data_IF_643233433377
#
_entry.id   IF_643233433377
#
_cell.length_a   1.000
_cell.length_b   1.000
_cell.length_c   1.000
_cell.angle_alpha   90.00
_cell.angle_beta   90.00
_cell.angle_gamma   90.00
#
_symmetry.space_group_name_H-M   'P 1'
#
loop_
_entity.id
_entity.type
_entity.pdbx_description
1 polymer ?
#
# COMPACT_ATOMS: atom_id res chain seq x y z
N UNK A 1 -8.54 12.32 41.13
CA UNK A 1 -10.22 11.72 40.60
C UNK A 1 -9.78 9.95 39.92
N UNK A 2 -10.37 9.11 40.43
CA UNK A 2 -10.36 8.18 40.17
C UNK A 2 -11.03 7.79 39.02
N UNK A 3 -10.41 7.16 37.84
CA UNK A 3 -9.99 6.68 36.34
C UNK A 3 -11.47 6.50 35.75
N UNK A 4 -12.26 5.26 36.74
CA UNK A 4 -12.94 4.10 36.73
C UNK A 4 -14.18 4.98 37.17
N UNK A 5 -14.10 6.31 37.72
CA UNK A 5 -15.27 7.21 38.15
C UNK A 5 -15.47 8.24 37.29
N UNK A 6 -14.61 8.61 36.81
CA UNK A 6 -14.43 9.65 35.43
C UNK A 6 -15.01 8.85 34.48
N UNK A 7 -14.76 7.67 33.80
CA UNK A 7 -15.45 7.24 32.93
C UNK A 7 -16.71 6.94 33.16
N UNK A 8 -17.56 6.41 34.47
CA UNK A 8 -18.53 5.98 34.62
C UNK A 8 -19.69 7.92 34.86
N UNK A 9 -18.84 8.87 34.49
CA UNK A 9 -19.34 9.71 34.41
C UNK A 9 -19.90 10.26 33.41
N UNK A 10 -19.10 9.81 32.37
CA UNK A 10 -19.25 10.19 31.07
C UNK A 10 -19.43 9.12 29.97
N UNK A 11 -19.86 8.38 30.75
CA UNK A 11 -19.96 6.55 29.89
C UNK A 11 -20.84 6.84 28.42
N UNK A 12 -22.07 7.76 28.50
CA UNK A 12 -22.19 7.92 27.45
C UNK A 12 -22.10 8.52 26.33
N UNK A 13 -21.01 9.35 26.40
CA UNK A 13 -19.98 9.31 25.37
C UNK A 13 -19.09 8.73 25.25
N UNK A 14 -18.48 7.92 25.99
CA UNK A 14 -17.52 6.80 25.23
C UNK A 14 -18.17 5.59 25.62
N UNK A 15 -19.18 5.12 25.65
CA UNK A 15 -19.57 4.04 24.60
C UNK A 15 -19.77 3.68 23.26
N UNK A 16 -19.41 4.87 22.67
CA UNK A 16 -19.55 4.92 21.23
C UNK A 16 -18.31 4.58 20.25
N UNK A 17 -17.24 4.34 21.52
CA UNK A 17 -15.67 4.59 21.17
C UNK A 17 -15.30 3.55 21.15
N UNK A 18 -15.19 2.61 19.95
CA UNK A 18 -14.17 1.75 19.73
C UNK A 18 -12.56 1.90 19.93
N UNK A 19 -11.54 1.13 19.25
CA UNK A 19 -10.14 1.09 19.71
C UNK A 19 -9.81 2.63 18.71
N UNK A 20 -10.64 2.30 17.80
CA UNK A 20 -10.04 3.59 16.14
C UNK A 20 -10.42 4.78 17.12
N UNK A 21 -11.68 5.37 17.87
CA UNK A 21 -12.21 6.49 18.57
C UNK A 21 -11.16 6.73 19.66
N UNK A 22 -10.75 5.86 20.22
CA UNK A 22 -9.84 6.28 21.32
C UNK A 22 -8.79 6.44 21.17
N UNK A 23 -8.02 6.10 19.82
CA UNK A 23 -6.58 6.59 19.04
C UNK A 23 -6.78 7.50 18.53
N UNK A 24 -7.83 7.82 17.78
CA UNK A 24 -7.98 9.43 17.07
C UNK A 24 -8.44 10.95 18.35
N UNK A 25 -8.74 9.86 19.19
CA UNK A 25 -9.00 10.99 20.49
C UNK A 25 -7.89 11.23 21.47
N UNK A 26 -7.24 10.52 21.53
CA UNK A 26 -5.58 10.75 22.53
C UNK A 26 -4.89 11.35 21.33
N UNK A 27 -4.48 10.71 20.28
CA UNK A 27 -3.63 11.42 19.09
C UNK A 27 -3.60 13.05 18.93
N UNK A 28 -5.48 13.22 18.79
CA UNK A 28 -5.73 15.28 18.67
C UNK A 28 -5.03 15.65 19.60
N UNK A 29 -5.68 14.96 20.93
CA UNK A 29 -5.94 15.74 22.31
C UNK A 29 -4.62 15.54 23.27
N UNK A 30 -3.60 14.48 23.55
CA UNK A 30 -3.00 14.50 24.08
C UNK A 30 -1.80 14.86 23.75
N UNK A 31 -1.45 14.54 22.10
CA UNK A 31 -0.24 14.48 20.96
C UNK A 31 -0.24 15.92 20.53
N UNK A 32 -1.19 16.14 20.12
CA UNK A 32 -1.52 17.93 18.89
C UNK A 32 -2.09 18.64 20.12
N UNK A 33 -2.97 18.72 20.67
CA UNK A 33 -3.24 19.70 21.80
C UNK A 33 -2.61 20.25 23.10
N UNK A 34 -2.23 18.98 23.38
CA UNK A 34 -1.28 19.51 25.00
C UNK A 34 0.00 19.76 24.95
N UNK A 35 0.35 19.34 23.64
CA UNK A 35 2.09 19.37 23.18
C UNK A 35 3.13 19.00 24.48
N UNK A 36 2.56 17.97 25.27
CA UNK A 36 3.35 17.76 26.18
C UNK A 36 4.37 16.28 25.89
N UNK A 37 4.23 15.45 24.82
CA UNK A 37 5.39 14.53 24.22
C UNK A 37 5.77 14.63 22.72
N UNK A 38 6.74 15.44 22.27
CA UNK A 38 7.87 14.60 20.84
C UNK A 38 8.80 15.81 19.95
N UNK A 39 9.90 15.30 20.50
CA UNK A 39 11.03 15.81 19.32
C UNK A 39 10.31 14.92 18.71
N UNK A 40 9.95 14.19 17.62
CA UNK A 40 10.91 12.75 16.57
C UNK A 40 9.45 12.90 15.65
N UNK A 41 10.09 12.31 14.51
CA UNK A 41 9.20 12.27 13.52
C UNK A 41 8.45 10.92 13.09
N UNK A 42 8.38 10.23 14.63
CA UNK A 42 8.04 8.87 14.60
C UNK A 42 7.12 8.84 15.97
N UNK A 43 5.70 8.38 15.78
CA UNK A 43 4.99 8.27 17.16
C UNK A 43 4.48 6.47 17.37
N UNK A 44 5.22 6.06 18.24
CA UNK A 44 4.37 4.63 18.62
C UNK A 44 3.04 4.80 19.21
N UNK A 45 2.11 4.04 18.78
CA UNK A 45 0.76 4.12 19.19
C UNK A 45 0.94 3.28 20.64
N UNK A 46 0.69 3.75 21.97
CA UNK A 46 0.26 3.04 23.46
C UNK A 46 -0.26 1.70 23.02
N UNK A 47 -0.95 1.13 23.97
CA UNK A 47 -1.78 -0.12 23.93
C UNK A 47 -2.96 0.38 24.29
N UNK A 48 -3.82 -0.06 24.41
CA UNK A 48 -5.26 0.63 24.47
C UNK A 48 -5.69 1.28 25.94
N UNK A 49 -5.26 0.29 26.97
CA UNK A 49 -5.24 0.88 28.17
C UNK A 49 -4.64 2.07 28.50
N UNK A 50 -3.05 1.96 28.04
CA UNK A 50 -2.56 3.03 28.37
C UNK A 50 -2.98 4.50 27.19
N UNK A 51 -3.92 4.45 26.10
CA UNK A 51 -4.63 5.68 25.30
C UNK A 51 -5.07 5.96 26.67
N UNK A 52 -6.00 5.03 26.77
CA UNK A 52 -7.61 5.66 27.85
C UNK A 52 -7.48 5.94 29.09
N UNK A 53 -5.86 5.43 29.83
CA UNK A 53 -5.29 6.38 30.79
C UNK A 53 -4.75 7.75 30.31
N UNK A 54 -4.16 7.67 29.64
CA UNK A 54 -3.41 9.42 28.83
C UNK A 54 -4.28 10.03 28.76
N UNK A 55 -5.49 9.40 27.84
CA UNK A 55 -6.74 10.15 27.72
C UNK A 55 -7.48 10.96 28.64
N UNK A 56 -7.83 10.19 29.58
CA UNK A 56 -8.81 10.88 31.05
C UNK A 56 -7.85 11.23 32.09
N UNK A 57 -6.74 10.98 31.88
CA UNK A 57 -6.09 11.97 32.73
C UNK A 57 -5.85 13.62 32.21
N UNK A 58 -5.76 13.38 30.86
CA UNK A 58 -5.66 14.60 30.08
C UNK A 58 -6.46 15.40 30.13
N UNK A 59 -8.27 14.77 30.34
CA UNK A 59 -9.38 15.42 30.06
C UNK A 59 -9.76 15.63 31.75
N UNK A 60 -9.28 15.33 32.50
CA UNK A 60 -9.45 15.55 33.90
C UNK A 60 -8.66 17.15 34.07
N UNK A 61 -7.52 16.85 33.91
CA UNK A 61 -6.76 18.14 33.53
C UNK A 61 -7.54 19.52 33.52
N UNK A 62 -8.31 19.29 32.44
CA UNK A 62 -8.98 20.51 32.47
C UNK A 62 -10.10 20.90 33.03
N UNK A 63 -9.94 21.08 34.95
CA UNK A 63 -10.90 20.97 35.54
C UNK A 63 -12.37 21.10 35.55
N UNK A 64 -12.54 22.65 35.32
CA UNK A 64 -14.13 23.40 34.65
C UNK A 64 -14.63 22.92 33.67
N UNK A 65 -13.66 22.47 32.39
CA UNK A 65 -13.58 22.60 31.39
C UNK A 65 -14.15 21.10 30.57
N UNK A 66 -13.54 20.40 31.55
CA UNK A 66 -13.22 18.66 31.25
C UNK A 66 -14.94 17.97 30.55
N UNK A 67 -16.05 19.01 30.81
CA UNK A 67 -17.10 18.17 30.03
C UNK A 67 -17.65 18.79 28.61
N UNK A 68 -17.03 19.81 28.66
CA UNK A 68 -16.96 20.39 27.67
C UNK A 68 -16.15 19.50 26.28
N UNK A 69 -14.65 19.73 27.02
CA UNK A 69 -14.13 18.49 25.87
C UNK A 69 -14.64 17.34 25.61
N UNK A 70 -15.22 16.51 26.64
CA UNK A 70 -15.48 15.09 26.46
C UNK A 70 -16.35 14.85 25.55
N UNK A 71 -17.51 16.16 25.68
CA UNK A 71 -18.64 16.51 24.59
C UNK A 71 -18.10 16.57 22.88
N UNK A 72 -16.85 17.61 23.22
CA UNK A 72 -16.14 18.51 21.75
C UNK A 72 -15.43 17.10 21.06
N UNK A 73 -14.81 15.80 21.79
CA UNK A 73 -14.16 14.91 21.07
C UNK A 73 -15.02 13.85 20.96
N UNK A 74 -16.28 13.70 21.21
CA UNK A 74 -17.24 12.57 20.82
C UNK A 74 -18.10 12.97 19.64
N UNK A 75 -18.36 14.40 19.55
CA UNK A 75 -18.96 15.04 18.29
C UNK A 75 -18.09 15.10 16.83
N UNK A 76 -16.35 15.61 17.94
CA UNK A 76 -15.45 15.15 16.44
C UNK A 76 -15.16 13.81 15.52
N UNK A 77 -14.94 12.71 16.56
CA UNK A 77 -14.76 12.16 16.48
C UNK A 77 -16.07 11.23 15.17
N UNK A 78 -17.10 11.48 15.62
CA UNK A 78 -18.50 10.82 15.19
C UNK A 78 -18.21 11.44 13.77
N UNK A 79 -17.45 12.42 13.07
CA UNK A 79 -17.95 13.45 12.27
C UNK A 79 -16.47 12.69 11.18
N UNK A 80 -15.81 12.41 11.96
CA UNK A 80 -14.26 12.13 11.60
C UNK A 80 -13.74 10.84 11.12
N UNK A 81 -14.14 9.64 11.91
CA UNK A 81 -14.46 8.29 11.80
C UNK A 81 -14.84 7.64 10.43
N UNK A 82 -14.66 7.07 9.66
CA UNK A 82 -15.44 6.21 8.85
C UNK A 82 -15.88 4.86 9.17
N UNK A 83 -16.72 5.09 9.29
CA UNK A 83 -17.63 3.64 9.90
C UNK A 83 -17.11 2.36 9.43
N UNK A 84 -17.07 1.39 10.20
CA UNK A 84 -15.94 -0.15 9.35
C UNK A 84 -17.21 -0.55 8.23
N UNK A 85 -18.34 -0.66 8.47
CA UNK A 85 -19.25 -1.08 6.97
C UNK A 85 -19.20 -0.57 6.06
N UNK A 86 -18.87 0.77 6.13
CA UNK A 86 -17.93 1.64 4.68
C UNK A 86 -16.43 1.48 4.16
N UNK A 87 -15.57 0.57 5.00
CA UNK A 87 -14.64 0.08 4.12
C UNK A 87 -14.73 -1.34 4.05
N UNK A 88 -15.95 -1.98 3.98
CA UNK A 88 -15.54 -3.66 3.83
C UNK A 88 -15.14 -4.01 2.11
N UNK A 89 -15.27 -2.70 1.17
CA UNK A 89 -14.21 -3.11 -0.23
C UNK A 89 -12.88 -3.00 -0.36
N UNK A 90 -12.19 -3.14 1.14
CA UNK A 90 -11.09 -2.83 1.29
C UNK A 90 -10.67 -4.46 2.04
N UNK A 91 -9.84 -5.70 1.37
CA UNK A 91 -10.07 -6.37 2.01
C UNK A 91 -8.58 -6.43 2.37
N UNK A 92 -8.32 -7.05 3.58
CA UNK A 92 -7.42 -7.26 4.76
C UNK A 92 -5.89 -7.41 4.08
N UNK A 93 -6.33 -8.86 3.33
CA UNK A 93 -5.50 -9.25 2.60
C UNK A 93 -4.79 -8.96 1.49
N UNK A 94 -5.03 -7.81 0.84
CA UNK A 94 -4.56 -7.48 -0.32
C UNK A 94 -3.55 -6.52 -0.57
N UNK A 95 -2.80 -7.15 -0.09
CA UNK A 95 -1.41 -5.83 -0.37
C UNK A 95 -1.17 -4.99 -1.10
N UNK A 96 -1.85 -4.87 -2.32
CA UNK A 96 -1.75 -4.63 -3.57
C UNK A 96 -2.68 -3.15 -3.57
N UNK A 97 -4.05 -3.71 -3.02
CA UNK A 97 -4.65 -2.72 -2.94
C UNK A 97 -4.34 -1.60 -1.89
N UNK A 98 -3.98 -2.27 -0.55
CA UNK A 98 -3.75 -1.50 0.27
C UNK A 98 -2.86 -0.22 0.12
N UNK A 99 -1.77 -1.09 -0.08
CA UNK A 99 -0.74 -0.43 -0.96
C UNK A 99 -0.61 0.70 -1.93
N UNK A 100 -1.66 0.86 -2.65
CA UNK A 100 -1.81 1.58 -3.55
C UNK A 100 -3.12 2.71 -2.81
N UNK A 101 -3.90 2.58 -1.85
CA UNK A 101 -4.26 3.54 -1.01
C UNK A 101 -3.62 4.53 -0.43
N UNK A 102 -2.38 3.66 0.17
CA UNK A 102 -1.41 4.52 0.90
C UNK A 102 -0.52 5.20 0.35
N UNK A 103 -0.08 4.88 -1.15
CA UNK A 103 0.33 6.22 -2.20
C UNK A 103 -0.33 7.14 -2.35
N UNK A 104 -1.38 6.81 -2.94
CA UNK A 104 -2.74 8.19 -3.68
C UNK A 104 -3.02 9.31 -2.00
N UNK A 105 -2.90 8.36 -0.91
CA UNK A 105 -3.05 9.03 0.02
C UNK A 105 -1.82 9.87 0.30
N UNK A 106 -0.72 9.87 0.31
CA UNK A 106 0.77 10.18 0.08
C UNK A 106 0.97 11.27 -1.02
N UNK A 107 0.12 11.27 -2.24
CA UNK A 107 0.27 12.02 -3.17
C UNK A 107 -1.01 13.42 -2.55
N UNK A 108 -1.75 12.99 -2.09
CA UNK A 108 -3.01 13.78 -2.14
C UNK A 108 -2.37 15.06 -0.83
N UNK A 109 -1.31 14.43 -0.04
CA UNK A 109 -0.94 15.02 1.09
C UNK A 109 0.48 15.73 0.94
N UNK A 110 0.90 15.87 -0.08
CA UNK A 110 2.42 16.15 -0.92
C UNK A 110 1.34 17.88 -1.59
N UNK A 111 0.30 17.66 -2.24
CA UNK A 111 -0.23 18.29 -2.87
C UNK A 111 -0.40 19.74 -2.21
N UNK A 112 0.69 20.77 -2.36
CA UNK A 112 0.03 22.28 -1.69
C UNK A 112 -0.96 22.75 -1.48
N UNK A 113 -2.49 22.46 -2.51
CA UNK A 113 -3.72 22.92 -2.51
C UNK A 113 -4.62 22.28 -1.01
N UNK A 114 -3.57 21.06 -0.77
CA UNK A 114 -4.35 20.18 0.04
C UNK A 114 -4.66 21.09 1.60
N UNK A 115 -5.46 21.55 1.66
CA UNK A 115 -6.07 22.37 3.05
C UNK A 115 -7.08 21.59 3.54
N UNK A 116 -7.32 20.45 3.99
CA UNK A 116 -8.70 20.25 4.25
C UNK A 116 -9.67 20.73 5.53
N UNK A 117 -10.06 21.61 5.42
CA UNK A 117 -11.14 22.70 6.02
C UNK A 117 -12.16 21.72 6.77
N UNK A 118 -11.67 21.56 7.86
CA UNK A 118 -12.96 20.27 8.82
C UNK A 118 -14.14 21.51 9.62
N UNK A 119 -15.01 21.81 9.01
CA UNK A 119 -16.71 22.57 9.38
C UNK A 119 -17.30 21.11 10.25
N UNK A 120 -17.77 21.20 11.88
CA UNK A 120 -18.39 20.82 12.45
C UNK A 120 -19.66 21.32 12.34
N UNK A 121 -20.88 20.31 12.30
CA UNK A 121 -21.86 20.84 12.62
C UNK A 121 -22.62 20.34 14.05
N UNK A 122 -22.97 20.70 14.68
CA UNK A 122 -23.89 20.50 16.16
C UNK A 122 -25.38 20.08 15.84
N UNK A 123 -25.66 18.54 15.05
CA UNK A 123 -27.27 18.45 14.84
C UNK A 123 -27.63 18.16 15.97
N UNK A 124 -27.55 17.68 17.37
CA UNK A 124 -28.15 17.26 18.17
C UNK A 124 -27.77 18.20 19.43
N UNK A 125 -28.17 19.67 19.31
CA UNK A 125 -27.65 20.71 20.39
C UNK A 125 -27.85 19.92 22.01
N UNK A 126 -28.97 19.32 22.59
CA UNK A 126 -29.55 19.09 23.84
C UNK A 126 -28.27 17.82 24.20
N UNK A 127 -27.38 17.14 23.40
CA UNK A 127 -26.19 16.22 23.47
C UNK A 127 -25.23 16.70 23.90
N UNK A 128 -24.83 17.89 23.73
CA UNK A 128 -23.57 18.75 23.58
C UNK A 128 -23.87 19.90 24.74
N UNK A 129 -24.79 20.24 25.96
CA UNK A 129 -24.74 21.29 26.53
C UNK A 129 -23.42 22.42 27.25
N UNK A 130 -22.95 21.02 27.68
CA UNK A 130 -21.34 22.18 28.34
C UNK A 130 -20.25 22.16 27.18
N UNK A 131 -20.15 21.69 25.88
CA UNK A 131 -19.39 22.15 24.91
C UNK A 131 -19.99 23.27 24.48
N UNK A 132 -21.48 23.75 23.53
CA UNK A 132 -21.89 25.01 23.67
C UNK A 132 -22.28 25.98 24.71
N UNK A 133 -21.97 25.82 25.61
CA UNK A 133 -21.48 26.86 26.91
C UNK A 133 -20.63 27.22 26.44
N UNK A 134 -19.07 26.31 26.39
CA UNK A 134 -17.64 26.64 26.58
C UNK A 134 -17.76 27.27 25.52
N UNK A 135 -17.85 26.91 23.98
CA UNK A 135 -18.17 27.65 22.77
C UNK A 135 -19.03 28.93 22.76
N UNK A 136 -19.99 29.13 23.33
CA UNK A 136 -20.31 30.68 23.05
C UNK A 136 -19.22 31.57 24.41
N UNK A 137 -18.55 30.56 25.63
CA UNK A 137 -17.77 31.55 26.25
C UNK A 137 -16.40 32.11 26.08
N UNK A 138 -15.58 30.93 24.79
CA UNK A 138 -14.90 31.10 23.92
C UNK A 138 -14.63 32.21 23.05
N UNK A 139 -15.97 32.00 22.08
CA UNK A 139 -15.92 32.91 20.85
C UNK A 139 -16.27 34.32 21.24
N UNK A 140 -16.57 34.83 22.32
CA UNK A 140 -17.25 36.16 22.84
C UNK A 140 -16.18 36.54 23.22
N UNK A 141 -14.58 35.82 23.88
CA UNK A 141 -14.10 36.97 24.65
C UNK A 141 -12.21 37.07 24.30
N UNK A 142 -12.25 36.64 22.74
CA UNK A 142 -11.13 36.69 22.32
C UNK A 142 -11.26 37.97 20.74
N UNK A 143 -11.00 39.20 21.78
CA UNK A 143 -10.26 40.12 20.83
C UNK A 143 -8.80 40.75 20.18
N UNK A 144 -8.27 39.18 21.16
CA UNK A 144 -6.69 39.68 20.42
C UNK A 144 -6.63 39.28 19.21
N UNK A 145 -5.79 39.77 18.47
CA UNK A 145 -5.65 39.60 17.39
C UNK A 145 -3.96 38.42 17.02
N UNK A 146 -3.27 38.27 17.83
CA UNK A 146 -2.43 37.46 17.99
C UNK A 146 -2.00 35.60 18.11
N UNK A 147 -3.20 35.54 18.67
CA UNK A 147 -3.03 34.12 19.15
C UNK A 147 -4.39 33.37 18.14
N UNK A 148 -4.52 32.22 17.10
CA UNK A 148 -5.01 31.59 16.57
C UNK A 148 -6.31 30.86 17.40
N UNK A 149 -7.67 31.51 17.02
CA UNK A 149 -8.80 30.63 17.57
C UNK A 149 -9.08 29.62 17.74
N UNK A 150 -8.48 28.60 18.74
CA UNK A 150 -9.02 26.95 18.93
C UNK A 150 -10.65 26.85 18.32
N UNK A 151 -11.33 27.30 18.27
CA UNK A 151 -12.80 27.02 17.53
C UNK A 151 -12.98 28.55 16.53
N UNK A 152 -13.52 28.46 15.33
CA UNK A 152 -13.81 29.39 14.82
C UNK A 152 -15.29 29.45 14.25
N UNK A 153 -15.82 29.81 13.82
CA UNK A 153 -17.39 29.90 13.41
C UNK A 153 -17.13 30.15 12.20
N UNK A 154 -17.89 29.38 11.07
CA UNK A 154 -17.84 29.43 9.82
C UNK A 154 -18.08 30.70 9.19
N UNK A 155 -17.66 31.60 8.75
CA UNK A 155 -18.45 33.23 8.36
C UNK A 155 -19.56 33.05 7.34
N UNK A 156 -19.59 31.92 6.47
CA UNK A 156 -20.75 31.45 5.45
C UNK A 156 -21.50 30.14 6.23
N UNK A 157 -21.74 30.02 6.97
CA UNK A 157 -22.56 29.71 7.91
C UNK A 157 -22.39 29.36 9.19
N UNK A 158 -23.29 30.18 9.75
CA UNK A 158 -23.49 30.02 11.82
C UNK A 158 -23.17 29.07 12.33
N UNK A 159 -24.08 27.20 11.79
CA UNK A 159 -24.12 26.46 12.48
C UNK A 159 -22.99 25.64 12.41
N UNK A 160 -21.96 26.30 11.79
CA UNK A 160 -20.60 25.42 11.38
C UNK A 160 -19.48 26.01 11.89
N UNK A 161 -18.56 25.33 12.62
CA UNK A 161 -17.38 25.71 13.22
C UNK A 161 -16.12 24.54 12.86
N UNK A 162 -15.35 25.32 12.66
CA UNK A 162 -13.50 24.41 12.63
C UNK A 162 -12.84 24.46 13.81
N UNK A 163 -12.75 23.35 14.57
CA UNK A 163 -11.46 23.08 15.11
C UNK A 163 -9.86 23.44 14.81
N UNK A 164 -9.06 24.44 15.29
CA UNK A 164 -7.98 24.23 15.13
C UNK A 164 -6.91 23.30 16.37
N UNK A 165 -7.16 22.13 15.70
CA UNK A 165 -6.11 21.61 16.43
C UNK A 165 -4.55 21.59 16.21
N UNK A 166 -4.32 22.75 15.61
CA UNK A 166 -2.80 22.71 14.68
C UNK A 166 -2.07 23.53 15.15
N UNK A 167 -0.68 22.93 15.26
CA UNK A 167 0.51 23.58 15.13
C UNK A 167 1.54 23.25 13.85
N UNK A 168 0.08 22.99 13.07
CA UNK A 168 0.65 22.43 11.74
C UNK A 168 1.61 21.27 11.60
N UNK A 169 1.94 20.54 12.14
CA UNK A 169 3.09 19.00 12.47
C UNK A 169 2.09 18.02 11.71
N UNK A 170 2.53 17.33 10.59
CA UNK A 170 1.99 16.49 9.86
C UNK A 170 3.03 15.32 10.47
N UNK A 171 2.58 14.37 11.47
CA UNK A 171 3.54 13.39 11.67
C UNK A 171 3.41 12.35 10.62
N UNK A 172 5.09 11.53 10.46
CA UNK A 172 4.74 10.13 9.79
C UNK A 172 4.32 9.70 10.62
N UNK A 173 3.32 9.28 10.94
CA UNK A 173 2.88 8.05 12.06
C UNK A 173 2.92 6.85 11.83
N UNK A 174 4.14 6.18 12.05
CA UNK A 174 4.62 4.54 11.69
C UNK A 174 3.75 4.03 13.03
N UNK A 175 2.36 2.84 12.28
CA UNK A 175 1.88 2.44 13.06
C UNK A 175 2.06 0.73 13.02
N UNK A 176 2.81 0.21 13.95
CA UNK A 176 2.83 -1.21 14.70
C UNK A 176 1.35 -1.76 14.40
N UNK A 177 1.46 -2.86 13.84
CA UNK A 177 0.76 -3.10 12.84
C UNK A 177 0.66 -4.03 11.47
N UNK A 178 0.01 -4.22 10.84
CA UNK A 178 -0.04 -4.96 9.44
C UNK A 178 -0.52 -3.44 8.52
N UNK A 179 -0.60 -3.60 7.19
CA UNK A 179 -0.72 -2.33 6.29
C UNK A 179 -2.48 -1.81 6.20
N UNK A 180 -3.01 -2.39 6.49
CA UNK A 180 -4.43 -2.39 6.53
C UNK A 180 -4.93 -1.62 7.54
N UNK A 181 -4.49 -2.00 9.06
CA UNK A 181 -4.29 -1.03 10.25
C UNK A 181 -3.70 0.44 9.64
N UNK A 182 -2.69 0.48 9.69
CA UNK A 182 -1.52 1.37 8.69
C UNK A 182 -2.67 2.54 7.93
N UNK A 183 -3.17 2.08 7.30
CA UNK A 183 -3.75 2.99 6.04
C UNK A 183 -4.70 3.57 6.82
N UNK A 184 -6.07 2.73 7.30
CA UNK A 184 -6.88 3.07 8.15
C UNK A 184 -6.56 4.39 9.04
N UNK A 185 -5.64 3.91 9.93
CA UNK A 185 -5.03 4.89 10.94
C UNK A 185 -4.81 6.41 10.46
N UNK A 186 -3.88 6.03 9.53
CA UNK A 186 -3.55 7.43 8.11
C UNK A 186 -4.82 8.10 7.83
N UNK A 187 -6.12 7.45 7.60
CA UNK A 187 -7.01 8.41 7.17
C UNK A 187 -7.79 8.97 8.68
N UNK A 188 -8.00 8.25 9.53
CA UNK A 188 -8.69 8.62 10.95
C UNK A 188 -7.81 9.64 11.22
N UNK A 189 -6.67 9.73 11.20
CA UNK A 189 -6.35 11.26 11.81
C UNK A 189 -5.93 12.31 10.78
N UNK A 190 -6.72 12.42 9.31
CA UNK A 190 -6.52 13.11 8.54
C UNK A 190 -7.75 14.01 9.08
N UNK A 191 -7.75 15.37 9.37
CA UNK A 191 -8.49 16.45 9.38
C UNK A 191 -9.64 16.86 9.06
N UNK A 192 -10.60 16.14 8.55
CA UNK A 192 -11.48 16.44 7.38
C UNK A 192 -12.92 15.45 7.71
N UNK A 193 -13.94 15.41 7.64
CA UNK A 193 -15.61 14.85 7.48
C UNK A 193 -14.95 13.42 7.32
N UNK A 194 -15.47 12.17 7.46
CA UNK A 194 -15.85 11.01 7.14
C UNK A 194 -16.00 10.81 5.92
N UNK A 195 -17.09 11.47 5.45
CA UNK A 195 -17.63 11.50 3.63
C UNK A 195 -16.61 11.75 2.71
N UNK A 196 -15.52 12.90 2.85
CA UNK A 196 -14.72 13.30 2.34
C UNK A 196 -13.52 12.26 2.03
N UNK A 197 -13.30 11.89 3.36
CA UNK A 197 -12.25 10.57 3.39
C UNK A 197 -12.47 9.46 2.65
N UNK A 198 -13.83 9.23 2.72
CA UNK A 198 -14.79 7.84 2.13
C UNK A 198 -14.44 8.20 0.60
N UNK A 199 -15.18 9.46 0.25
CA UNK A 199 -15.17 9.68 -1.15
C UNK A 199 -13.79 9.23 -1.62
N UNK A 200 -12.57 10.24 -0.90
CA UNK A 200 -11.38 10.16 -1.74
C UNK A 200 -10.68 8.52 -2.08
N UNK A 201 -10.90 8.09 -0.62
CA UNK A 201 -11.02 6.24 -0.95
C UNK A 201 -11.36 5.34 -2.12
N UNK A 202 -12.63 5.54 -2.37
CA UNK A 202 -13.84 5.15 -3.01
C UNK A 202 -12.76 5.32 -4.33
N UNK A 203 -12.96 6.89 -4.60
CA UNK A 203 -11.99 7.36 -5.73
C UNK A 203 -10.24 6.66 -5.95
N UNK A 204 -9.84 6.20 -4.99
CA UNK A 204 -8.53 5.93 -5.04
C UNK A 204 -8.60 4.16 -5.72
N UNK A 205 -9.52 4.14 -5.30
CA UNK A 205 -10.36 2.46 -5.28
C UNK A 205 -10.74 2.11 -6.95
N UNK A 206 -11.34 2.94 -7.61
CA UNK A 206 -11.87 3.01 -9.07
C UNK A 206 -10.64 2.93 -9.33
N UNK A 207 -9.57 3.94 -9.31
CA UNK A 207 -8.06 4.14 -9.65
C UNK A 207 -7.84 2.71 -9.77
N UNK A 208 -7.30 2.06 -8.50
CA UNK A 208 -6.70 0.62 -8.25
C UNK A 208 -7.57 -0.46 -9.49
N UNK A 209 -8.36 -0.20 -9.28
CA UNK A 209 -9.55 -1.33 -10.80
C UNK A 209 -9.54 -1.25 -11.41
N UNK A 210 -8.92 0.38 -12.08
CA UNK A 210 -8.68 0.35 -13.77
C UNK A 210 -7.50 0.31 -14.25
N UNK A 211 -6.39 0.74 -13.01
CA UNK A 211 -5.18 0.58 -13.47
C UNK A 211 -4.39 -0.38 -12.88
N UNK A 212 -4.51 -1.39 -12.14
CA UNK A 212 -4.05 -2.80 -11.89
C UNK A 212 -3.78 -3.86 -12.61
N UNK A 213 -2.87 -4.47 -13.14
CA UNK A 213 -2.89 -5.26 -13.59
C UNK A 213 -3.76 -6.57 -13.14
N UNK A 214 -4.23 -6.95 -14.24
CA UNK A 214 -5.36 -7.81 -14.06
C UNK A 214 -4.27 -9.62 -13.64
N UNK A 215 -5.26 -10.20 -12.68
CA UNK A 215 -4.30 -11.44 -11.80
C UNK A 215 -4.37 -12.28 -13.05
N UNK A 216 -4.83 -12.61 -13.94
CA UNK A 216 -4.64 -13.70 -15.42
C UNK A 216 -3.25 -13.40 -16.06
N UNK A 217 -2.88 -11.83 -16.06
CA UNK A 217 -1.80 -11.36 -16.83
C UNK A 217 -0.63 -12.04 -15.95
N UNK A 218 -0.67 -11.77 -14.60
CA UNK A 218 0.61 -12.43 -13.61
C UNK A 218 0.23 -13.50 -13.36
N UNK A 219 -0.44 -14.14 -13.27
CA UNK A 219 -0.33 -15.87 -12.88
C UNK A 219 0.38 -16.69 -13.15
N UNK A 220 1.14 -16.28 -14.14
CA UNK A 220 2.90 -17.21 -14.59
C UNK A 220 3.73 -16.85 -13.91
N UNK A 221 3.91 -16.21 -13.04
CA UNK A 221 4.56 -15.67 -11.51
C UNK A 221 4.20 -16.52 -10.54
N UNK A 222 4.74 -17.67 -10.11
CA UNK A 222 4.41 -18.81 -9.13
C UNK A 222 5.10 -17.80 -7.86
N UNK A 223 4.12 -17.92 -6.19
CA UNK A 223 4.49 -17.42 -5.38
C UNK A 223 5.35 -18.08 -4.70
N UNK A 224 5.72 -19.43 -4.81
CA UNK A 224 5.75 -20.27 -4.28
C UNK A 224 7.53 -20.67 -4.99
N UNK A 225 8.04 -20.18 -6.28
CA UNK A 225 9.20 -20.09 -7.05
C UNK A 225 10.29 -19.33 -6.64
N UNK A 226 10.93 -19.38 -5.79
CA UNK A 226 11.86 -18.38 -5.09
C UNK A 226 12.63 -18.50 -6.29
N UNK A 227 12.85 -18.71 -7.19
CA UNK A 227 13.88 -18.83 -8.19
C UNK A 227 13.90 -17.81 -9.41
N UNK A 228 12.32 -17.72 -9.69
CA UNK A 228 11.41 -16.85 -10.38
C UNK A 228 11.59 -15.78 -9.68
N UNK A 229 10.83 -15.73 -8.66
CA UNK A 229 11.02 -13.98 -7.64
C UNK A 229 11.82 -13.21 -7.64
N UNK A 230 12.63 -14.09 -7.13
CA UNK A 230 14.33 -13.28 -7.24
C UNK A 230 15.17 -12.70 -8.63
N UNK A 231 14.45 -13.44 -10.12
CA UNK A 231 14.74 -12.97 -11.01
C UNK A 231 14.33 -12.05 -11.78
N UNK A 232 12.88 -11.94 -10.88
CA UNK A 232 11.57 -11.17 -11.46
C UNK A 232 12.33 -9.87 -10.80
N UNK A 233 12.48 -9.58 -9.86
CA UNK A 233 13.16 -8.51 -8.52
C UNK A 233 14.10 -7.87 -9.92
N UNK A 234 15.34 -9.04 -9.63
CA UNK A 234 16.37 -8.45 -10.21
C UNK A 234 15.80 -8.03 -11.92
N UNK A 235 15.10 -8.27 -13.06
CA UNK A 235 14.22 -8.14 -13.86
C UNK A 235 13.95 -6.74 -13.71
N UNK A 236 13.12 -6.52 -13.33
CA UNK A 236 12.10 -5.44 -12.77
C UNK A 236 13.39 -4.02 -12.15
N UNK A 237 13.94 -4.13 -11.43
CA UNK A 237 15.06 -3.21 -10.96
C UNK A 237 15.99 -3.15 -11.93
N UNK A 238 16.20 -3.68 -12.62
CA UNK A 238 17.01 -3.45 -14.31
C UNK A 238 16.56 -2.63 -15.64
N UNK A 239 14.89 -2.54 -15.39
CA UNK A 239 13.97 -1.98 -16.45
C UNK A 239 13.65 -0.42 -15.66
N UNK A 240 13.65 -0.17 -13.84
CA UNK A 240 13.34 0.75 -13.42
C UNK A 240 14.83 1.33 -12.84
N UNK A 241 16.01 1.32 -13.53
CA UNK A 241 17.16 2.00 -13.36
C UNK A 241 17.29 2.63 -14.72
N UNK A 242 16.39 2.54 -15.69
CA UNK A 242 16.76 3.14 -17.31
C UNK A 242 15.39 4.58 -16.55
N UNK A 243 16.14 5.62 -16.75
CA UNK A 243 15.25 7.04 -16.72
C UNK A 243 14.41 7.55 -17.85
N UNK A 244 14.47 6.76 -18.79
CA UNK A 244 13.42 6.56 -19.94
C UNK A 244 12.22 6.58 -19.40
N UNK A 245 11.99 5.67 -18.70
CA UNK A 245 10.65 4.78 -18.19
C UNK A 245 10.24 5.68 -16.90
N UNK A 246 8.72 5.95 -17.49
CA UNK A 246 7.72 6.30 -16.26
C UNK A 246 7.30 5.57 -15.46
N UNK A 247 8.67 5.20 -14.49
CA UNK A 247 8.52 4.35 -13.25
C UNK A 247 8.43 5.54 -11.89
N UNK A 248 7.59 5.03 -11.36
CA UNK A 248 6.86 6.04 -10.43
C UNK A 248 7.36 4.61 -9.10
N UNK A 249 8.09 4.69 -8.21
CA UNK A 249 8.70 3.93 -7.19
C UNK A 249 7.59 4.05 -6.01
N UNK A 250 7.41 3.09 -5.38
CA UNK A 250 6.55 3.43 -3.98
C UNK A 250 7.00 4.45 -3.20
N UNK A 251 6.38 4.92 -2.28
CA UNK A 251 6.98 6.30 -1.32
C UNK A 251 7.48 5.21 -0.41
N UNK A 252 8.96 5.98 0.18
CA UNK A 252 9.48 5.49 1.10
C UNK A 252 8.60 5.66 2.47
N UNK A 253 7.62 6.23 2.75
CA UNK A 253 6.69 5.94 3.88
C UNK A 253 5.88 4.38 3.70
N UNK A 254 5.99 3.60 2.67
CA UNK A 254 5.79 2.28 3.13
C UNK A 254 6.89 1.63 3.10
N UNK A 255 6.95 0.66 4.04
CA UNK A 255 7.93 -0.51 4.34
C UNK A 255 7.58 -1.40 3.75
N UNK A 256 8.17 -1.36 2.44
CA UNK A 256 7.76 -2.72 1.40
C UNK A 256 8.41 -3.99 2.03
N UNK A 257 9.94 -4.13 2.69
CA UNK A 257 10.19 -4.97 3.05
C UNK A 257 9.39 -5.96 4.02
N UNK A 258 8.64 -5.42 4.56
CA UNK A 258 7.83 -6.13 5.37
C UNK A 258 7.00 -7.06 4.62
N UNK A 259 6.88 -7.00 2.86
CA UNK A 259 5.79 -7.62 2.26
C UNK A 259 6.76 -8.98 1.40
N UNK A 260 6.16 -9.96 0.93
CA UNK A 260 6.54 -11.06 0.47
C UNK A 260 7.48 -10.73 -0.95
N UNK A 261 8.19 -11.07 -1.32
CA UNK A 261 8.71 -11.07 -2.67
C UNK A 261 8.11 -10.88 -3.90
N UNK A 262 7.26 -11.83 -3.57
CA UNK A 262 5.88 -11.56 -4.72
C UNK A 262 4.49 -10.27 -5.13
N UNK A 263 4.73 -10.24 -3.44
CA UNK A 263 3.67 -8.75 -3.21
C UNK A 263 4.35 -8.07 -3.71
N UNK A 264 5.42 -7.38 -3.28
CA UNK A 264 6.42 -6.18 -3.94
C UNK A 264 6.93 -6.93 -5.67
N UNK A 265 6.91 -7.48 -6.19
CA UNK A 265 6.90 -7.70 -7.81
C UNK A 265 5.77 -7.13 -8.56
N UNK A 266 4.47 -7.37 -7.67
CA UNK A 266 3.29 -7.24 -8.17
C UNK A 266 2.85 -5.92 -8.13
N UNK A 267 2.99 -5.34 -6.81
CA UNK A 267 3.22 -3.41 -6.48
C UNK A 267 3.96 -3.23 -7.93
N UNK A 268 4.85 -3.37 -7.96
CA UNK A 268 5.81 -2.61 -8.86
C UNK A 268 5.12 -3.07 -10.24
N UNK A 269 4.68 -4.01 -10.96
CA UNK A 269 3.95 -4.34 -11.68
C UNK A 269 3.09 -3.52 -12.01
N UNK A 270 2.59 -3.10 -10.91
CA UNK A 270 0.58 -2.56 -10.90
C UNK A 270 1.44 -0.91 -11.05
N UNK A 271 2.25 -0.54 -10.28
CA UNK A 271 2.69 1.23 -10.76
C UNK A 271 3.84 1.40 -12.16
N UNK A 272 4.57 0.41 -13.06
CA UNK A 272 4.86 0.64 -13.99
C UNK A 272 3.97 1.12 -15.08
N UNK A 273 4.45 2.41 -15.66
CA UNK A 273 3.84 2.81 -16.36
C UNK A 273 1.71 2.90 -16.61
N UNK A 274 1.42 3.47 -15.06
CA UNK A 274 -0.05 3.38 -14.74
C UNK A 274 -0.55 3.99 -16.02
N UNK A 275 -0.06 5.36 -16.29
CA UNK A 275 -0.59 6.08 -17.31
C UNK A 275 -0.88 5.17 -18.94
N UNK A 276 -0.16 4.00 -18.91
CA UNK A 276 -0.09 3.73 -20.02
C UNK A 276 -0.07 1.90 -19.93
N UNK A 277 -1.06 1.38 -19.68
CA UNK A 277 -1.39 -0.19 -19.64
C UNK A 277 -1.10 -1.16 -20.73
N UNK A 278 -0.68 -0.54 -21.93
CA UNK A 278 -0.11 -1.23 -23.51
C UNK A 278 1.07 -1.85 -23.17
N UNK A 279 1.71 -0.43 -22.41
CA UNK A 279 3.37 -0.56 -21.90
C UNK A 279 3.85 -1.45 -21.10
N UNK A 280 2.89 -1.68 -20.22
CA UNK A 280 3.13 -2.66 -18.96
C UNK A 280 3.00 -3.67 -19.71
N UNK A 281 1.65 -3.98 -20.41
CA UNK A 281 1.17 -5.14 -21.15
C UNK A 281 2.28 -6.04 -21.78
N UNK A 282 3.17 -4.77 -22.42
CA UNK A 282 4.39 -5.15 -23.65
C UNK A 282 5.64 -5.37 -22.30
N UNK A 283 5.83 -4.99 -21.27
CA UNK A 283 6.47 -5.55 -20.14
C UNK A 283 6.87 -6.71 -19.61
N UNK A 284 4.83 -7.25 -19.47
CA UNK A 284 5.10 -8.63 -18.82
C UNK A 284 4.99 -9.72 -19.69
N UNK A 285 4.91 -9.21 -21.05
CA UNK A 285 4.84 -10.29 -22.34
C UNK A 285 6.66 -10.33 -22.23
N UNK A 286 7.42 -9.42 -22.70
CA UNK A 286 9.09 -9.62 -22.71
C UNK A 286 9.32 -10.43 -21.16
N UNK A 287 9.38 -9.84 -20.22
CA UNK A 287 9.43 -10.57 -18.84
C UNK A 287 8.86 -12.40 -18.95
N UNK A 288 7.46 -12.61 -18.95
CA UNK A 288 7.28 -14.27 -19.26
C UNK A 288 7.90 -14.59 -20.49
N UNK A 289 8.26 -14.50 -21.80
CA UNK A 289 9.24 -14.91 -22.51
C UNK A 289 10.71 -15.21 -22.07
N UNK A 290 11.21 -14.24 -21.51
CA UNK A 290 12.48 -13.81 -20.69
C UNK A 290 12.68 -14.88 -19.66
N UNK A 291 11.80 -15.25 -19.04
CA UNK A 291 11.73 -16.55 -18.44
C UNK A 291 12.02 -17.62 -18.68
N UNK A 292 10.69 -17.71 -19.67
CA UNK A 292 10.68 -19.26 -20.64
C UNK A 292 12.25 -19.33 -20.85
N UNK A 293 12.74 -18.41 -21.58
CA UNK A 293 13.69 -19.03 -21.78
C UNK A 293 15.00 -19.28 -20.87
N UNK A 294 15.34 -18.20 -19.88
CA UNK A 294 15.86 -18.43 -18.69
C UNK A 294 15.91 -20.25 -18.39
N UNK A 295 14.31 -20.38 -17.61
CA UNK A 295 14.03 -21.83 -17.53
C UNK A 295 14.28 -23.08 -18.70
N UNK A 296 14.16 -22.52 -19.52
CA UNK A 296 14.97 -23.67 -20.87
C UNK A 296 16.64 -23.88 -20.91
N UNK A 297 16.90 -22.82 -20.77
CA UNK A 297 18.83 -23.03 -20.45
C UNK A 297 19.03 -23.22 -19.11
N UNK A 298 18.33 -23.18 -18.23
CA UNK A 298 18.33 -23.96 -16.68
C UNK A 298 18.13 -25.17 -16.44
N UNK A 299 17.48 -25.78 -17.64
CA UNK A 299 16.97 -27.24 -17.51
C UNK A 299 17.98 -27.71 -18.45
N UNK A 300 18.23 -29.31 -17.74
CA UNK A 300 19.29 -30.38 -18.27
C UNK A 300 18.67 -30.68 -19.60
N UNK A 301 17.46 -30.03 -20.04
CA UNK A 301 16.93 -30.53 -21.51
C UNK A 301 17.69 -29.87 -22.88
N UNK A 302 18.44 -28.64 -22.46
CA UNK A 302 19.37 -28.42 -23.47
C UNK A 302 20.77 -29.44 -23.60
N UNK A 303 20.44 -30.23 -24.81
CA UNK A 303 21.40 -31.01 -24.96
C UNK A 303 22.51 -30.04 -26.00
N UNK A 304 23.60 -30.13 -24.91
CA UNK A 304 24.79 -28.78 -25.62
C UNK A 304 24.78 -29.18 -27.01
N UNK A 305 24.43 -28.46 -27.53
CA UNK A 305 24.38 -28.39 -29.12
C UNK A 305 25.66 -28.43 -29.58
N UNK A 306 26.42 -29.42 -30.26
CA UNK A 306 28.04 -29.99 -29.96
C UNK A 306 28.07 -29.32 -31.56
N UNK A 307 28.26 -27.49 -31.95
CA UNK A 307 28.63 -27.01 -32.62
C UNK A 307 29.53 -27.95 -33.76
N UNK A 308 29.63 -28.59 -34.72
CA UNK A 308 30.36 -29.32 -35.40
C UNK A 308 30.83 -28.31 -36.75
N UNK A 309 31.66 -27.75 -37.19
CA UNK A 309 31.64 -27.01 -38.27
C UNK A 309 32.29 -27.83 -39.62
N UNK A 310 31.25 -28.03 -40.34
CA UNK A 310 31.08 -28.69 -41.55
C UNK A 310 31.65 -27.73 -42.51
N UNK A 311 32.05 -28.43 -43.85
CA UNK A 311 32.60 -27.39 -45.01
C UNK A 311 31.27 -27.12 -46.13
N UNK A 312 31.09 -26.20 -46.54
CA UNK A 312 29.96 -25.64 -47.04
C UNK A 312 29.30 -26.91 -48.19
N UNK A 313 29.74 -27.62 -48.85
CA UNK A 313 29.39 -28.78 -49.34
C UNK A 313 29.39 -29.91 -48.68
N UNK A 314 29.45 -30.02 -47.71
CA UNK A 314 28.85 -31.09 -46.23
C UNK A 314 27.42 -30.68 -46.30
N UNK A 315 27.62 -29.50 -45.95
CA UNK A 315 26.35 -28.82 -45.68
C UNK A 315 24.94 -28.58 -46.70
N UNK A 316 25.77 -28.15 -47.80
CA UNK A 316 24.79 -28.44 -48.76
C UNK A 316 24.04 -30.09 -48.82
N UNK A 317 24.70 -31.03 -49.03
CA UNK A 317 24.43 -32.22 -48.71
C UNK A 317 23.87 -32.30 -48.09
N UNK A 318 23.99 -32.29 -46.84
CA UNK A 318 23.12 -32.67 -45.19
C UNK A 318 21.78 -32.01 -45.68
N UNK A 319 21.51 -31.07 -46.12
CA UNK A 319 20.33 -30.23 -45.97
C UNK A 319 19.60 -30.65 -47.28
N UNK A 320 19.90 -31.53 -48.22
CA UNK A 320 19.40 -32.30 -48.94
C UNK A 320 18.83 -33.68 -48.58
N UNK A 321 19.54 -34.25 -47.92
CA UNK A 321 19.68 -35.64 -47.32
C UNK A 321 18.25 -34.92 -46.19
N UNK A 322 18.35 -33.86 -45.08
CA UNK A 322 17.53 -33.64 -44.41
C UNK A 322 15.89 -33.65 -44.71
N UNK A 323 15.88 -32.87 -46.16
CA UNK A 323 14.69 -32.95 -46.77
C UNK A 323 14.00 -33.93 -47.23
N UNK A 324 14.67 -34.83 -48.00
CA UNK A 324 15.17 -36.32 -48.51
C UNK A 324 14.12 -37.22 -47.26
N UNK A 325 14.68 -37.12 -46.43
CA UNK A 325 14.13 -37.86 -45.03
C UNK A 325 13.23 -37.68 -44.47
N UNK A 326 12.80 -35.73 -44.74
CA UNK A 326 11.30 -35.37 -43.44
C UNK A 326 12.34 -35.52 -42.22
N UNK A 327 13.59 -35.08 -41.89
CA UNK A 327 14.03 -35.12 -40.48
C UNK A 327 15.01 -33.71 -40.83
N UNK A 328 15.07 -33.41 -39.21
CA UNK A 328 16.46 -32.51 -39.26
C UNK A 328 17.51 -32.94 -38.96
N UNK A 329 18.23 -31.58 -40.07
CA UNK A 329 20.19 -31.91 -40.14
C UNK A 329 20.43 -32.50 -39.14
N UNK A 330 20.29 -32.19 -37.59
CA UNK A 330 20.86 -33.18 -36.50
C UNK A 330 20.63 -34.27 -36.28
N UNK A 331 19.35 -34.73 -36.29
CA UNK A 331 18.53 -36.03 -37.07
C UNK A 331 19.26 -37.05 -37.61
N UNK A 332 19.26 -36.28 -38.73
CA UNK A 332 20.25 -36.81 -39.92
C UNK A 332 21.64 -37.46 -39.60
N UNK A 333 22.56 -36.55 -39.24
CA UNK A 333 23.84 -36.09 -38.36
C UNK A 333 23.83 -37.98 -37.62
N UNK A 334 22.92 -37.26 -36.66
CA UNK A 334 23.12 -38.82 -35.74
C UNK A 334 22.37 -40.21 -36.26
N UNK A 335 21.27 -40.18 -37.07
CA UNK A 335 21.54 -41.22 -37.73
C UNK A 335 22.47 -41.97 -38.23
N UNK A 336 23.27 -41.22 -39.17
CA UNK A 336 24.48 -41.53 -39.94
C UNK A 336 25.76 -41.49 -39.28
N UNK A 337 25.79 -41.13 -38.27
CA UNK A 337 26.69 -41.67 -37.65
C UNK A 337 26.71 -43.14 -36.67
N UNK A 338 24.97 -43.28 -36.12
CA UNK A 338 25.34 -44.12 -35.42
C UNK A 338 24.90 -45.79 -36.42
N UNK A 339 24.55 -45.61 -37.42
CA UNK A 339 24.37 -46.34 -38.58
C UNK A 339 25.58 -46.92 -38.91
N UNK A 340 26.67 -45.56 -39.64
CA UNK A 340 28.40 -46.14 -39.32
C UNK A 340 29.12 -46.92 -38.36
N UNK A 341 29.00 -46.25 -37.48
CA UNK A 341 28.92 -46.76 -36.01
C UNK A 341 28.42 -48.53 -36.04
N UNK A 342 27.68 -48.97 -36.11
CA UNK A 342 27.03 -49.98 -36.21
C UNK A 342 27.90 -51.10 -36.97
N UNK A 343 27.87 -50.67 -38.14
CA UNK A 343 28.57 -50.98 -39.47
C UNK A 343 29.97 -51.20 -39.46
N UNK A 344 30.78 -50.31 -39.18
CA UNK A 344 32.18 -50.73 -39.02
C UNK A 344 32.62 -51.05 -37.69
N UNK A 345 32.40 -50.63 -36.55
CA UNK A 345 32.36 -50.59 -35.11
C UNK A 345 31.97 -52.06 -34.41
N UNK A 346 30.57 -52.66 -34.30
CA UNK A 346 30.50 -53.50 -33.94
C UNK A 346 30.29 -55.08 -34.70
N UNK A 347 30.91 -56.02 -34.03
CA UNK A 347 30.55 -57.07 -34.83
C UNK A 347 29.17 -57.97 -35.05
N UNK A 348 29.00 -58.93 -35.03
CA UNK A 348 26.98 -59.77 -35.39
C UNK A 348 26.89 -59.56 -34.32
N UNK A 349 27.39 -59.89 -32.77
CA UNK A 349 26.50 -60.04 -31.52
C UNK A 349 26.38 -58.92 -31.10
N UNK A 350 26.73 -57.61 -32.03
CA UNK A 350 26.32 -56.14 -30.98
C UNK A 350 27.58 -56.01 -30.15
N UNK A 351 28.97 -56.36 -30.24
CA UNK A 351 30.22 -56.20 -29.44
C UNK A 351 31.42 -55.24 -30.31
N UNK A 352 31.69 -54.58 -29.47
CA UNK A 352 32.72 -53.37 -29.96
C UNK A 352 33.84 -54.64 -30.75
N UNK A 353 34.46 -54.30 -32.09
CA UNK A 353 35.34 -55.04 -32.58
C UNK A 353 36.75 -54.85 -32.19
N UNK A 354 36.85 -53.00 -32.02
CA UNK A 354 37.96 -52.77 -31.09
C UNK A 354 38.08 -52.43 -29.71
#
# INVERSE_FOLDING_TARGET
>A
MDLDLFYKNYENYFKDFGNREYVLAWYIYCVHYKDEYLPSQFLIIPTNEKIKEELFKALVSEGPNTAAFVELLHLYIKDTIIPDEELEFIEKNNNRLIIWLHEELSLQLQSPIYRPSHFLRVNHPRVYPNFLKYKQLKTHYITSPLLPKFITNNPNNPDEFSINWNNGKHFNLFFDGDFYEQLITRYDVLDTNFQDKLSKLKHANEGFNYFSVPDKEISWISPDDELQLKWAKEYLSKIFQNPSLNYMPPSRKVNLNQLSLYDQILIDLDRYAYSNPAVRTILIEKMKKSWSQKKYRQSDKVKKNYHLPLTKDCKDKLSKLSALMNLSENKVIEKLINERYELDFLDEKGRSKY
#
